data_IF_840404045376
#
_entry.id   IF_840404045376
#
_cell.length_a   1.000
_cell.length_b   1.000
_cell.length_c   1.000
_cell.angle_alpha   90.00
_cell.angle_beta   90.00
_cell.angle_gamma   90.00
#
_symmetry.space_group_name_H-M   'P 1'
#
loop_
_entity.id
_entity.type
_entity.pdbx_description
1 polymer ?
#
# COMPACT_ATOMS: atom_id res chain seq x y z
N UNK A 1 7.72 -34.36 -83.35
CA UNK A 1 6.97 -34.17 -84.88
C UNK A 1 5.92 -32.94 -84.84
N UNK A 2 6.16 -32.18 -85.16
CA UNK A 2 5.21 -31.05 -85.34
C UNK A 2 3.55 -31.15 -85.83
N UNK A 3 3.05 -29.82 -85.54
CA UNK A 3 1.34 -29.56 -85.63
C UNK A 3 0.64 -30.01 -84.58
N UNK A 4 -0.91 -29.39 -84.95
CA UNK A 4 -1.02 -27.53 -84.65
C UNK A 4 -2.03 -27.30 -84.87
N UNK A 5 -3.13 -26.52 -83.65
CA UNK A 5 -4.00 -25.79 -83.96
C UNK A 5 -5.44 -26.45 -84.30
N UNK A 6 -6.92 -25.43 -83.19
CA UNK A 6 -7.65 -24.60 -83.73
C UNK A 6 -9.11 -24.82 -82.76
N UNK A 7 -8.87 -23.52 -82.02
CA UNK A 7 -9.89 -22.26 -82.04
C UNK A 7 -11.06 -22.73 -81.72
N UNK A 8 -11.60 -21.85 -80.57
CA UNK A 8 -13.02 -21.15 -79.69
C UNK A 8 -14.63 -21.76 -80.54
N UNK A 9 -15.63 -21.60 -79.96
CA UNK A 9 -15.71 -20.42 -79.00
C UNK A 9 -16.56 -20.68 -77.38
N UNK A 10 -16.71 -20.09 -76.64
CA UNK A 10 -17.69 -19.10 -75.66
C UNK A 10 -19.23 -19.27 -75.54
N UNK A 11 -19.39 -19.65 -74.26
CA UNK A 11 -20.55 -19.35 -73.48
C UNK A 11 -20.42 -19.01 -71.87
N UNK A 12 -20.22 -18.26 -71.19
CA UNK A 12 -21.49 -17.38 -70.27
C UNK A 12 -21.44 -18.38 -69.29
N UNK A 13 -21.02 -17.54 -68.12
CA UNK A 13 -21.59 -18.36 -67.34
C UNK A 13 -21.00 -17.79 -65.73
N UNK A 14 -21.44 -16.48 -65.66
CA UNK A 14 -21.63 -15.24 -64.33
C UNK A 14 -22.22 -15.92 -63.48
N UNK A 15 -21.77 -16.24 -61.66
CA UNK A 15 -22.31 -16.50 -60.54
C UNK A 15 -21.17 -16.01 -60.04
N UNK A 16 -21.32 -15.12 -58.90
CA UNK A 16 -21.21 -14.60 -57.68
C UNK A 16 -20.86 -15.65 -57.06
N UNK A 17 -20.06 -16.30 -56.55
CA UNK A 17 -20.53 -16.39 -54.80
C UNK A 17 -19.10 -15.73 -54.19
N UNK A 18 -19.81 -14.73 -53.13
CA UNK A 18 -18.77 -14.06 -51.95
C UNK A 18 -17.93 -15.27 -51.05
N UNK A 19 -16.52 -14.31 -51.32
CA UNK A 19 -15.63 -14.70 -50.46
C UNK A 19 -15.79 -14.56 -48.78
N UNK A 20 -16.20 -15.48 -48.19
CA UNK A 20 -16.42 -15.34 -46.73
C UNK A 20 -14.85 -14.82 -46.20
N UNK A 21 -14.40 -13.46 -46.01
CA UNK A 21 -13.73 -13.32 -45.56
C UNK A 21 -13.58 -13.11 -44.04
N UNK A 22 -13.44 -13.80 -42.75
CA UNK A 22 -13.30 -13.61 -41.54
C UNK A 22 -12.53 -12.58 -40.89
N UNK A 23 -13.01 -11.31 -40.87
CA UNK A 23 -12.65 -10.53 -40.55
C UNK A 23 -12.82 -10.84 -39.35
N UNK A 24 -11.58 -10.76 -38.88
CA UNK A 24 -10.78 -11.49 -37.11
C UNK A 24 -10.68 -10.28 -36.57
N UNK A 25 -12.18 -9.61 -36.36
CA UNK A 25 -11.94 -7.99 -35.63
C UNK A 25 -10.78 -8.57 -34.40
N UNK A 26 -9.74 -7.82 -34.39
CA UNK A 26 -9.03 -7.71 -33.42
C UNK A 26 -9.71 -6.51 -32.26
N UNK A 27 -10.66 -7.10 -31.70
CA UNK A 27 -10.97 -6.10 -30.86
C UNK A 27 -9.85 -5.96 -29.54
N UNK A 28 -8.90 -4.96 -29.91
CA UNK A 28 -8.19 -4.21 -29.70
C UNK A 28 -9.34 -3.25 -28.42
N UNK A 29 -9.32 -4.10 -26.78
CA UNK A 29 -9.77 -3.70 -26.02
C UNK A 29 -8.75 -2.67 -25.37
N UNK A 30 -8.52 -1.37 -26.10
CA UNK A 30 -8.38 -0.20 -25.22
C UNK A 30 -9.28 -0.72 -23.96
N UNK A 31 -8.32 -1.08 -23.22
CA UNK A 31 -8.66 -0.74 -21.51
C UNK A 31 -8.01 0.58 -21.37
N UNK A 32 -8.72 1.35 -21.48
CA UNK A 32 -8.28 3.34 -21.19
C UNK A 32 -8.74 3.50 -19.86
N UNK A 33 -8.22 3.34 -18.87
CA UNK A 33 -8.51 4.08 -17.40
C UNK A 33 -8.19 3.00 -16.64
N UNK A 34 -6.63 2.77 -16.35
CA UNK A 34 -6.06 2.51 -14.44
C UNK A 34 -6.42 3.24 -13.54
N UNK A 35 -7.56 3.30 -13.12
CA UNK A 35 -7.99 3.42 -11.95
C UNK A 35 -7.10 2.60 -10.93
N UNK A 36 -6.13 1.93 -10.80
CA UNK A 36 -5.42 1.19 -9.61
C UNK A 36 -6.08 1.09 -8.57
N UNK A 37 -7.08 -0.17 -8.25
CA UNK A 37 -7.27 -0.15 -6.75
C UNK A 37 -6.44 0.52 -5.91
N UNK A 38 -6.63 0.48 -4.88
CA UNK A 38 -5.50 0.92 -3.32
C UNK A 38 -5.28 -0.49 -3.19
N UNK A 39 -5.62 -1.56 -3.28
CA UNK A 39 -5.57 -3.10 -3.66
C UNK A 39 -4.08 -3.14 -4.53
N UNK A 40 -4.68 -2.65 -5.91
CA UNK A 40 -3.53 -2.98 -6.88
C UNK A 40 -2.24 -2.14 -6.46
N UNK A 41 -2.59 -0.93 -6.16
CA UNK A 41 -1.79 0.03 -5.61
C UNK A 41 -0.85 -1.13 -4.80
N UNK A 42 -1.18 -1.25 -3.45
CA UNK A 42 -0.55 -2.09 -2.01
C UNK A 42 0.81 -3.32 -2.49
N UNK A 43 -0.11 -3.88 -3.64
CA UNK A 43 0.63 -5.13 -4.41
C UNK A 43 1.74 -4.51 -5.21
N UNK A 44 1.56 -3.73 -6.23
CA UNK A 44 2.78 -3.23 -6.90
C UNK A 44 3.78 -2.78 -6.26
N UNK A 45 3.16 -1.95 -4.98
CA UNK A 45 4.19 -1.14 -3.65
C UNK A 45 5.18 -2.56 -3.01
N UNK A 46 4.14 -3.56 -2.64
CA UNK A 46 5.53 -4.79 -2.28
C UNK A 46 5.98 -5.34 -2.67
N UNK A 47 5.49 -5.48 -4.32
CA UNK A 47 6.76 -6.04 -5.62
C UNK A 47 7.59 -5.21 -5.14
N UNK A 48 7.30 -3.82 -5.59
CA UNK A 48 8.42 -2.77 -5.44
C UNK A 48 9.79 -2.95 -4.48
N UNK A 49 9.07 -3.37 -3.54
CA UNK A 49 9.63 -3.17 -2.13
C UNK A 49 10.84 -4.69 -1.87
N UNK A 50 9.77 -5.65 -2.47
CA UNK A 50 10.50 -7.12 -2.19
C UNK A 50 11.66 -7.19 -3.13
N UNK A 51 11.43 -6.22 -4.55
CA UNK A 51 12.84 -6.32 -5.73
C UNK A 51 13.99 -5.70 -5.30
N UNK A 52 13.78 -4.78 -4.40
CA UNK A 52 15.02 -3.97 -4.20
C UNK A 52 15.07 -3.84 -2.19
N UNK A 53 14.88 -5.49 -2.36
CA UNK A 53 15.66 -6.21 -0.90
C UNK A 53 15.34 -5.78 0.22
N UNK A 54 13.81 -4.79 0.33
CA UNK A 54 13.13 -5.40 1.65
C UNK A 54 12.18 -6.68 2.18
N UNK A 55 12.18 -6.30 3.57
CA UNK A 55 11.51 -7.28 4.39
C UNK A 55 10.96 -6.98 4.96
N UNK A 56 10.42 -5.77 4.84
CA UNK A 56 8.55 -5.48 5.66
C UNK A 56 7.97 -4.47 4.50
N UNK A 57 6.10 -5.17 4.69
CA UNK A 57 5.26 -5.01 3.73
C UNK A 57 4.92 -3.57 4.12
N UNK A 58 3.90 -3.26 2.91
CA UNK A 58 3.64 -1.57 3.29
C UNK A 58 1.59 -1.86 3.05
N UNK A 59 0.84 -1.99 3.62
CA UNK A 59 -0.39 -2.06 4.12
C UNK A 59 -0.89 -0.50 4.33
N UNK A 60 -2.57 -0.79 3.65
CA UNK A 60 -3.13 0.75 3.59
C UNK A 60 -4.52 0.83 3.94
N UNK A 61 -4.58 1.97 4.67
CA UNK A 61 -5.84 1.93 5.44
C UNK A 61 -6.80 1.98 4.34
N UNK A 62 -7.07 2.78 3.33
CA UNK A 62 -7.49 2.70 1.82
C UNK A 62 -7.94 1.39 1.01
N UNK A 63 -7.35 0.62 1.38
CA UNK A 63 -7.64 -0.75 0.86
C UNK A 63 -8.58 -0.77 0.79
N UNK A 64 -9.49 -1.68 -0.48
CA UNK A 64 -11.45 -1.54 -0.53
C UNK A 64 -11.67 -2.66 0.00
N UNK A 65 -10.75 -3.94 0.59
CA UNK A 65 -11.16 -4.88 1.60
C UNK A 65 -11.38 -4.74 2.72
N UNK A 66 -11.03 -3.66 3.04
CA UNK A 66 -11.35 -2.75 4.86
C UNK A 66 -11.69 -1.89 4.83
N UNK A 67 -11.52 -0.72 4.02
CA UNK A 67 -11.20 0.74 3.81
C UNK A 67 -12.77 1.19 4.52
N UNK A 68 -14.03 0.52 4.52
CA UNK A 68 -15.60 0.62 4.61
C UNK A 68 -15.60 0.49 5.84
N UNK A 69 -14.50 -0.71 6.42
CA UNK A 69 -15.12 -0.69 8.06
C UNK A 69 -15.22 0.05 9.16
N UNK A 70 -16.52 0.05 9.85
CA UNK A 70 -16.98 0.86 10.83
C UNK A 70 -14.96 0.90 11.77
N UNK A 71 -15.05 2.27 12.23
CA UNK A 71 -14.06 2.25 12.99
C UNK A 71 -14.45 4.11 13.64
N UNK A 72 -14.93 4.32 14.71
CA UNK A 72 -14.91 5.37 15.20
C UNK A 72 -16.54 5.74 15.12
N UNK A 73 -17.16 7.00 15.83
CA UNK A 73 -18.25 7.85 15.89
C UNK A 73 -17.91 9.04 15.94
N UNK A 74 -19.16 9.60 15.79
CA UNK A 74 -19.64 10.94 15.93
C UNK A 74 -18.81 11.93 15.01
N UNK A 75 -18.30 11.77 13.73
CA UNK A 75 -17.62 12.28 12.45
C UNK A 75 -18.66 11.93 11.40
N UNK A 76 -18.76 12.75 10.45
CA UNK A 76 -19.10 12.29 9.02
C UNK A 76 -18.48 11.32 8.36
N UNK A 77 -17.69 10.76 8.62
CA UNK A 77 -16.41 9.62 8.51
C UNK A 77 -16.26 8.52 9.56
N UNK A 78 -16.44 7.39 9.47
CA UNK A 78 -16.14 6.50 10.95
C UNK A 78 -16.05 5.36 10.27
N UNK A 79 -14.89 5.33 9.61
CA UNK A 79 -14.29 4.10 8.35
C UNK A 79 -12.46 4.16 8.15
N UNK A 80 -12.05 2.67 8.96
CA UNK A 80 -10.86 2.88 8.46
C UNK A 80 -9.92 3.49 7.44
N UNK A 81 -10.59 3.91 6.33
CA UNK A 81 -9.92 4.67 5.09
C UNK A 81 -9.97 6.03 5.96
N UNK A 82 -11.09 6.35 6.64
CA UNK A 82 -10.35 8.47 7.43
C UNK A 82 -9.53 7.52 8.47
N UNK A 83 -10.53 6.68 9.46
CA UNK A 83 -9.21 7.03 10.39
C UNK A 83 -8.34 5.57 11.43
N UNK A 84 -7.98 4.96 10.15
CA UNK A 84 -7.46 3.77 10.61
C UNK A 84 -6.01 3.67 10.19
N UNK A 85 -5.48 5.15 10.66
CA UNK A 85 -3.90 5.12 10.03
C UNK A 85 -2.78 4.45 11.44
N UNK A 86 -3.25 4.25 12.52
CA UNK A 86 -3.15 3.43 13.89
C UNK A 86 -2.74 2.13 13.93
N UNK A 87 -4.50 1.93 13.40
CA UNK A 87 -4.60 0.51 13.25
C UNK A 87 -4.03 -0.33 12.21
N UNK A 88 -4.03 0.32 11.05
CA UNK A 88 -2.81 -0.17 9.98
C UNK A 88 -1.41 -0.46 10.26
N UNK A 89 -1.16 0.78 11.13
CA UNK A 89 0.47 0.70 11.21
C UNK A 89 0.46 -0.60 12.24
N UNK A 90 -0.15 -0.68 13.22
CA UNK A 90 0.27 -1.85 14.08
C UNK A 90 -0.12 -3.50 13.21
N UNK A 91 -0.71 -3.38 12.25
CA UNK A 91 -1.03 -4.68 11.47
C UNK A 91 0.25 -4.57 10.77
N UNK A 92 1.03 -3.88 10.31
CA UNK A 92 2.24 -3.88 9.77
C UNK A 92 3.23 -4.33 10.57
N UNK A 93 3.25 -3.74 11.92
CA UNK A 93 4.80 -3.91 13.08
C UNK A 93 4.02 -5.72 13.65
N UNK A 94 3.00 -6.02 13.42
CA UNK A 94 2.10 -7.44 13.77
C UNK A 94 3.05 -8.66 12.72
N UNK A 95 3.02 -7.92 11.56
CA UNK A 95 3.22 -8.96 10.34
C UNK A 95 4.42 -8.87 10.01
N UNK A 96 5.24 -7.96 10.52
CA UNK A 96 6.55 -8.48 10.88
C UNK A 96 7.40 -9.07 11.97
N UNK A 97 6.61 -8.79 13.27
CA UNK A 97 6.97 -9.58 14.25
C UNK A 97 6.32 -11.28 13.99
N UNK A 98 5.51 -11.60 13.70
CA UNK A 98 5.23 -12.75 13.46
C UNK A 98 5.39 -13.54 12.67
N UNK A 99 5.85 -12.71 11.27
CA UNK A 99 6.43 -13.44 10.28
C UNK A 99 5.29 -13.77 9.00
N UNK A 100 3.88 -13.64 9.36
CA UNK A 100 2.74 -14.02 8.66
C UNK A 100 1.96 -12.35 8.17
N UNK A 101 1.22 -12.57 7.11
CA UNK A 101 0.35 -11.15 7.03
C UNK A 101 -0.78 -11.60 8.36
N UNK A 102 -0.71 -9.90 8.14
CA UNK A 102 -2.20 -9.85 9.76
C UNK A 102 -2.26 -8.21 8.62
N UNK A 103 -4.05 -8.50 8.88
CA UNK A 103 -4.65 -7.65 8.46
C UNK A 103 -5.51 -6.59 8.75
N UNK A 104 -5.36 -5.13 8.66
CA UNK A 104 -5.76 -4.20 9.50
C UNK A 104 -7.24 -4.49 10.58
N UNK A 105 -7.83 -5.62 9.97
CA UNK A 105 -9.15 -6.46 10.33
C UNK A 105 -9.08 -6.58 11.66
N UNK A 106 -7.57 -7.38 11.73
CA UNK A 106 -7.14 -8.13 12.73
C UNK A 106 -7.08 -7.27 14.28
N UNK A 107 -6.34 -6.37 13.98
CA UNK A 107 -6.14 -5.21 14.87
C UNK A 107 -7.13 -4.69 14.77
N UNK A 108 -8.55 -4.15 14.55
CA UNK A 108 -9.61 -3.10 14.53
C UNK A 108 -10.61 -4.33 15.30
N UNK A 109 -10.65 -5.65 14.91
CA UNK A 109 -11.74 -6.61 15.60
C UNK A 109 -11.28 -6.75 17.29
N UNK A 110 -9.70 -7.04 17.58
CA UNK A 110 -9.39 -6.86 18.68
C UNK A 110 -9.36 -5.23 19.63
N UNK A 111 -9.54 -4.48 18.55
CA UNK A 111 -9.40 -2.94 19.51
C UNK A 111 -10.67 -2.46 19.48
N UNK A 112 -11.05 -2.76 18.85
CA UNK A 112 -12.93 -2.28 18.64
C UNK A 112 -12.76 -1.16 18.33
N UNK A 113 -13.72 0.24 18.97
CA UNK A 113 -13.69 1.67 19.31
C UNK A 113 -12.87 2.08 20.26
N UNK A 114 -12.31 0.88 21.66
CA UNK A 114 -11.92 1.49 22.73
C UNK A 114 -10.91 2.64 22.51
N UNK A 115 -10.24 2.86 21.53
CA UNK A 115 -9.00 3.32 21.44
C UNK A 115 -9.30 4.63 20.73
N UNK A 116 -10.38 4.54 20.01
CA UNK A 116 -11.13 6.08 19.05
C UNK A 116 -11.53 7.09 20.08
N UNK A 117 -10.97 8.14 19.56
CA UNK A 117 -10.92 9.77 20.00
C UNK A 117 -11.33 10.20 18.90
N UNK A 118 -13.09 10.98 19.28
CA UNK A 118 -13.57 11.70 18.00
C UNK A 118 -13.27 13.09 17.73
N UNK A 119 -12.96 13.01 16.46
CA UNK A 119 -12.17 14.03 15.71
C UNK A 119 -10.77 13.87 15.71
N UNK A 120 -9.82 13.12 16.32
CA UNK A 120 -8.47 12.59 16.72
C UNK A 120 -8.19 11.63 15.79
N UNK A 121 -8.73 10.26 15.83
CA UNK A 121 -8.34 9.01 15.67
C UNK A 121 -7.93 8.32 16.61
N UNK A 122 -6.73 7.92 16.19
CA UNK A 122 -6.76 6.85 17.74
C UNK A 122 -5.74 7.11 18.84
N UNK A 123 -6.03 7.16 19.65
CA UNK A 123 -5.90 7.18 20.92
C UNK A 123 -4.20 6.74 21.52
N UNK A 124 -3.21 7.36 21.37
CA UNK A 124 -1.70 6.50 21.87
C UNK A 124 -1.55 5.60 22.63
N UNK A 125 -2.99 5.03 23.79
CA UNK A 125 -2.92 4.08 24.86
C UNK A 125 -3.13 2.93 24.02
N UNK A 126 -3.18 2.96 22.72
CA UNK A 126 -3.03 1.91 21.63
C UNK A 126 -1.85 1.37 21.77
N UNK A 127 -0.97 1.56 21.92
CA UNK A 127 0.31 1.19 21.30
C UNK A 127 0.79 0.26 22.33
N UNK A 128 1.11 0.61 23.78
CA UNK A 128 1.34 -0.16 25.23
C UNK A 128 0.24 -1.49 25.02
N UNK A 129 -1.13 -1.45 24.85
CA UNK A 129 -1.91 -2.21 24.76
C UNK A 129 -1.82 -2.76 24.11
N UNK A 130 -1.24 -3.04 22.71
CA UNK A 130 -1.14 -3.73 21.63
C UNK A 130 0.06 -4.57 21.93
N UNK A 131 0.89 -3.46 22.36
CA UNK A 131 2.37 -4.64 22.79
C UNK A 131 1.70 -5.93 24.00
N UNK A 132 0.99 -5.53 24.73
CA UNK A 132 0.60 -6.23 26.02
C UNK A 132 -0.14 -7.41 25.25
N UNK A 133 -1.52 -7.01 24.47
CA UNK A 133 -2.25 -8.05 24.41
C UNK A 133 -1.29 -9.38 23.05
N UNK A 134 -0.47 -8.73 22.27
CA UNK A 134 0.62 -9.63 21.52
C UNK A 134 1.80 -10.50 22.09
N UNK A 135 1.66 -10.04 23.25
CA UNK A 135 3.32 -10.18 23.85
C UNK A 135 4.17 -9.76 23.44
N UNK A 136 4.27 -8.74 23.06
CA UNK A 136 5.43 -7.79 22.25
C UNK A 136 5.80 -6.75 23.37
N UNK A 137 7.25 -6.80 23.51
CA UNK A 137 7.35 -5.36 24.44
C UNK A 137 7.96 -4.66 23.19
N UNK A 138 7.05 -3.25 23.91
CA UNK A 138 7.34 -2.19 23.27
C UNK A 138 8.13 -0.93 24.49
N UNK A 139 9.26 -0.43 23.80
CA UNK A 139 9.63 1.41 24.23
C UNK A 139 8.93 2.54 23.21
N UNK A 140 8.69 3.26 24.35
CA UNK A 140 8.11 4.47 23.85
C UNK A 140 9.67 5.13 23.59
N UNK A 141 10.22 5.65 22.50
CA UNK A 141 10.92 6.46 22.05
C UNK A 141 11.26 8.31 22.32
N UNK A 142 9.65 8.45 22.53
CA UNK A 142 10.12 9.97 22.21
C UNK A 142 9.98 10.62 21.20
N UNK A 143 10.94 11.99 21.31
CA UNK A 143 11.95 12.33 20.33
C UNK A 143 13.25 12.35 20.62
N UNK A 144 13.27 11.53 21.19
CA UNK A 144 14.84 10.81 20.95
C UNK A 144 15.80 9.94 20.28
N UNK A 145 16.41 11.17 19.27
CA UNK A 145 16.74 10.55 18.08
C UNK A 145 18.18 9.91 17.84
N UNK A 146 18.43 10.36 18.96
CA UNK A 146 20.24 8.84 18.91
C UNK A 146 19.36 7.51 19.64
N UNK A 147 17.95 7.42 20.66
CA UNK A 147 17.44 5.74 20.45
C UNK A 147 16.78 5.32 19.30
N UNK A 148 15.95 6.04 18.64
CA UNK A 148 15.61 5.72 17.44
C UNK A 148 16.62 5.74 16.20
N UNK A 149 17.72 6.24 15.99
CA UNK A 149 18.85 6.32 15.30
C UNK A 149 19.45 4.57 15.38
N UNK A 150 19.28 4.60 16.82
CA UNK A 150 20.08 3.00 17.53
C UNK A 150 19.33 1.63 16.99
N UNK A 151 17.82 2.14 16.71
CA UNK A 151 16.85 0.61 16.60
C UNK A 151 16.79 0.94 15.13
N UNK A 152 16.76 1.59 14.56
CA UNK A 152 16.94 1.66 12.63
C UNK A 152 18.13 0.92 12.58
N UNK A 153 19.17 1.14 13.66
CA UNK A 153 20.56 0.91 12.84
C UNK A 153 20.63 -0.83 13.07
N UNK A 154 19.79 -1.25 14.45
CA UNK A 154 19.01 -2.85 14.18
C UNK A 154 18.21 -3.51 13.37
N UNK A 155 17.95 -2.36 12.11
CA UNK A 155 16.70 -2.65 11.35
C UNK A 155 15.16 -2.81 11.91
N UNK A 156 15.03 -2.32 12.63
CA UNK A 156 13.67 -2.48 13.46
C UNK A 156 12.77 -1.31 13.15
N UNK A 157 11.50 -1.61 12.23
CA UNK A 157 10.60 -0.84 12.15
C UNK A 157 9.93 -0.27 13.18
N UNK A 158 10.01 1.27 13.23
CA UNK A 158 9.60 1.77 14.57
C UNK A 158 8.25 3.05 14.02
N UNK A 159 7.28 2.55 15.05
CA UNK A 159 5.93 3.72 14.71
C UNK A 159 5.88 4.74 14.86
N UNK A 160 5.45 5.92 13.84
CA UNK A 160 5.97 7.12 14.40
C UNK A 160 4.56 7.71 14.07
N UNK A 161 4.64 8.96 14.97
CA UNK A 161 3.50 10.03 15.04
C UNK A 161 4.04 11.02 14.71
N UNK A 162 3.38 11.65 13.38
CA UNK A 162 3.88 13.19 12.85
C UNK A 162 2.70 13.96 13.00
N UNK A 163 3.19 15.26 13.24
CA UNK A 163 2.33 17.03 13.29
C UNK A 163 2.53 17.24 11.72
N UNK A 164 1.24 18.10 11.90
CA UNK A 164 1.58 18.88 10.01
C UNK A 164 2.92 18.55 9.32
N UNK A 165 2.79 18.37 8.21
CA UNK A 165 4.08 19.00 7.36
C UNK A 165 3.84 18.44 5.85
N UNK A 166 5.27 17.60 5.42
CA UNK A 166 5.24 16.67 4.11
C UNK A 166 4.17 15.75 4.02
N UNK A 167 3.67 15.17 5.50
CA UNK A 167 3.18 13.84 5.31
C UNK A 167 1.51 13.65 5.24
N UNK A 168 1.24 15.22 6.20
CA UNK A 168 -0.39 15.48 6.62
C UNK A 168 -0.18 16.80 6.89
N UNK A 169 -1.53 16.75 6.96
CA UNK A 169 -1.73 18.94 7.16
C UNK A 169 -2.46 18.67 8.59
N UNK A 170 -2.53 17.41 9.61
CA UNK A 170 -3.10 17.59 10.85
C UNK A 170 -2.35 16.70 11.63
N UNK A 171 -2.07 15.46 11.36
CA UNK A 171 -1.62 14.61 12.25
C UNK A 171 -1.40 13.16 11.62
N UNK A 172 -0.65 11.99 11.71
CA UNK A 172 -0.95 11.02 11.14
C UNK A 172 0.21 10.04 12.05
N UNK A 173 0.00 8.90 11.84
CA UNK A 173 0.86 7.31 12.09
C UNK A 173 1.25 6.82 10.89
N UNK A 174 2.38 6.40 11.28
CA UNK A 174 3.33 5.56 10.14
C UNK A 174 3.97 4.65 10.49
N UNK A 175 4.86 4.21 9.81
CA UNK A 175 5.87 3.60 10.05
C UNK A 175 7.34 4.25 9.30
N UNK A 176 8.08 3.79 9.53
CA UNK A 176 9.51 4.01 9.23
C UNK A 176 10.44 2.67 9.57
N UNK A 177 11.55 2.32 8.96
CA UNK A 177 12.51 1.48 8.77
C UNK A 177 13.51 1.95 7.60
N UNK A 178 14.43 1.08 8.31
CA UNK A 178 15.71 1.51 7.51
C UNK A 178 16.01 0.82 6.07
N UNK A 179 16.53 1.58 5.15
CA UNK A 179 16.68 1.02 3.66
C UNK A 179 17.72 -0.33 4.20
N UNK A 180 16.91 -1.56 3.46
CA UNK A 180 18.25 -2.35 3.55
C UNK A 180 19.41 -2.47 2.65
N UNK A 181 19.24 -1.43 1.53
CA UNK A 181 20.05 -1.31 0.52
C UNK A 181 21.52 -0.13 1.15
N UNK A 182 20.74 0.82 1.78
CA UNK A 182 21.44 2.36 1.71
C UNK A 182 21.25 2.58 3.60
N UNK A 183 21.90 3.67 3.51
CA UNK A 183 21.85 4.13 4.94
C UNK A 183 20.32 5.28 5.35
N UNK A 184 19.46 5.28 4.14
CA UNK A 184 18.33 6.15 4.40
C UNK A 184 17.23 5.33 4.73
N UNK A 185 16.34 6.13 4.83
CA UNK A 185 14.70 5.44 5.84
C UNK A 185 13.72 5.38 4.51
N UNK A 186 12.96 4.13 4.93
CA UNK A 186 11.78 4.16 4.00
C UNK A 186 10.21 4.23 4.89
N UNK A 187 9.70 4.97 4.25
CA UNK A 187 8.43 5.60 4.93
C UNK A 187 7.38 4.40 4.40
N UNK A 188 6.70 3.67 5.58
CA UNK A 188 5.32 3.05 5.19
C UNK A 188 4.21 3.73 5.33
N UNK A 189 3.67 4.60 4.65
CA UNK A 189 2.48 5.38 4.64
C UNK A 189 1.48 4.59 5.02
N UNK A 190 0.63 3.82 5.75
CA UNK A 190 -1.03 3.78 5.69
C UNK A 190 -2.25 4.36 4.59
N UNK A 191 -1.76 5.58 4.37
CA UNK A 191 -2.22 6.57 3.42
C UNK A 191 -1.83 6.98 2.35
N UNK A 192 -0.96 6.37 1.96
CA UNK A 192 -0.10 6.30 0.90
C UNK A 192 -0.57 6.38 -0.39
N UNK A 193 -0.86 6.21 -1.46
CA UNK A 193 -1.27 6.56 -3.25
C UNK A 193 -0.19 6.67 -4.49
N UNK A 194 -0.73 6.80 -5.21
CA UNK A 194 -0.37 7.09 -6.58
C UNK A 194 0.28 8.59 -6.81
N UNK A 195 0.13 9.20 -6.14
CA UNK A 195 0.31 10.92 -5.77
C UNK A 195 1.13 10.87 -4.84
N UNK A 196 1.81 10.50 -3.90
CA UNK A 196 2.60 10.29 -3.20
C UNK A 196 4.17 9.49 -2.74
N UNK A 197 3.52 8.22 -3.28
CA UNK A 197 4.64 7.33 -3.23
C UNK A 197 5.55 6.90 -2.35
N UNK A 198 5.36 7.47 -0.96
CA UNK A 198 6.78 7.49 -0.29
C UNK A 198 7.05 6.31 -0.13
N UNK A 199 6.80 4.82 -0.30
CA UNK A 199 7.36 4.02 0.29
C UNK A 199 8.66 3.68 -1.01
N UNK A 200 9.24 4.56 -2.08
CA UNK A 200 9.76 4.75 -3.55
C UNK A 200 10.88 5.71 -3.01
N UNK A 201 9.89 6.74 -1.81
CA UNK A 201 11.51 7.63 -1.60
C UNK A 201 12.37 7.30 -0.84
N UNK A 202 13.22 8.21 -0.34
CA UNK A 202 14.47 7.81 0.56
C UNK A 202 14.86 9.76 1.60
N UNK A 203 14.35 8.92 2.94
CA UNK A 203 14.78 9.77 3.72
C UNK A 203 15.40 10.01 5.02
N UNK A 204 15.95 11.12 5.31
CA UNK A 204 17.12 10.46 6.30
C UNK A 204 15.89 11.27 7.82
N UNK A 205 16.60 10.64 9.00
CA UNK A 205 16.41 10.98 9.93
C UNK A 205 16.01 12.16 10.62
N UNK A 206 17.20 13.33 10.02
CA UNK A 206 16.69 14.80 10.11
C UNK A 206 16.03 14.95 9.84
N UNK A 207 15.59 14.71 8.50
CA UNK A 207 13.96 15.72 7.44
C UNK A 207 13.18 14.97 8.32
N UNK A 208 12.90 14.18 9.07
CA UNK A 208 11.64 13.50 9.77
C UNK A 208 11.96 14.45 11.11
N UNK A 209 12.83 14.30 11.39
CA UNK A 209 12.83 14.89 13.26
C UNK A 209 11.77 16.64 13.78
N UNK A 210 11.94 16.66 12.32
CA UNK A 210 11.01 18.41 13.19
C UNK A 210 9.98 17.79 12.80
N UNK A 211 9.40 16.74 12.23
CA UNK A 211 7.63 16.76 12.12
C UNK A 211 7.27 15.92 13.16
N UNK A 212 8.33 15.01 13.50
CA UNK A 212 7.89 13.87 14.61
C UNK A 212 7.52 14.52 15.88
N UNK A 213 5.90 13.64 16.37
CA UNK A 213 5.85 14.19 17.77
C UNK A 213 6.04 13.17 18.60
N UNK A 214 5.87 11.35 17.87
CA UNK A 214 5.96 10.33 19.07
C UNK A 214 6.86 9.51 18.40
N UNK A 215 7.80 8.27 18.79
CA UNK A 215 8.19 7.05 18.22
C UNK A 215 7.99 6.15 18.93
N UNK A 216 7.27 5.05 18.51
CA UNK A 216 7.22 3.91 19.67
C UNK A 216 7.99 1.84 18.52
N UNK A 217 8.90 1.76 19.72
CA UNK A 217 9.53 0.60 18.78
C UNK A 217 9.17 -0.82 19.52
N UNK A 218 8.77 -1.96 18.61
CA UNK A 218 8.65 -3.55 18.77
C UNK A 218 9.60 -4.46 19.16
N UNK A 219 9.39 -5.42 19.84
CA UNK A 219 10.39 -6.75 20.03
C UNK A 219 9.67 -7.90 20.27
#
# INVERSE_FOLDING_TARGET
>A
MRRRIRLFPILLGSFLVIASLGILSTRFFHFNNKVSSQQDFSASANQYLQEHGQDFSLALQTDPRWADKAYGSGSNQNDLATNGCAITSLAMILSYQEKRTVYPTEILEWSGDRYYESGQGTAWSIFPAFAQNYGLTMQDLGKDQAQIQQHLNQNQPIVISVNPGEFTDVGHIMVIKKDLQSDQLIVYDPNDNSDKEHYMQKYSLDQLMPQLANAWVYS
#
